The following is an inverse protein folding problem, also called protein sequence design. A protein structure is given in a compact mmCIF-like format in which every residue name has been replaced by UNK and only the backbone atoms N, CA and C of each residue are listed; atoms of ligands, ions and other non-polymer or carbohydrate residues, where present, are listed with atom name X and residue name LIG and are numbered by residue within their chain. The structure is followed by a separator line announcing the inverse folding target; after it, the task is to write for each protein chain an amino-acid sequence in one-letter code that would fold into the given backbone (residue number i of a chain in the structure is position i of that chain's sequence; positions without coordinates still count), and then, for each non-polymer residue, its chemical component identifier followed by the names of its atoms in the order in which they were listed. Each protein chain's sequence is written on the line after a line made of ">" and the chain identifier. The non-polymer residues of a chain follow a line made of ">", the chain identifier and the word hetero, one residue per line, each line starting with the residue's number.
data_IF_276934158264
#
_entry.id   IF_276934158264
#
_cell.length_a   1.000
_cell.length_b   1.000
_cell.length_c   1.000
_cell.angle_alpha   90.00
_cell.angle_beta   90.00
_cell.angle_gamma   90.00
#
_symmetry.space_group_name_H-M   'P 1'
#
loop_
_entity.id
_entity.type
_entity.pdbx_description
1 polymer ?
#
# COMPACT_ATOMS: atom_id res chain seq x y z
N UNK A 1 -59.93 17.22 19.27
CA UNK A 1 -61.23 16.64 20.47
C UNK A 1 -59.66 15.50 21.34
N UNK A 2 -59.76 15.69 22.24
CA UNK A 2 -58.91 14.47 22.99
C UNK A 2 -60.16 13.81 24.01
N UNK A 3 -60.40 12.80 24.11
CA UNK A 3 -59.55 12.06 25.86
C UNK A 3 -58.63 10.92 25.59
N UNK A 4 -57.38 11.26 26.89
CA UNK A 4 -57.39 10.87 27.83
C UNK A 4 -57.89 9.33 28.66
N UNK A 5 -57.02 8.42 28.72
CA UNK A 5 -56.46 8.23 30.09
C UNK A 5 -55.41 7.14 29.71
N UNK A 6 -54.38 6.40 30.92
CA UNK A 6 -53.69 7.06 32.07
C UNK A 6 -53.01 6.08 32.58
N UNK A 7 -52.06 5.86 33.53
CA UNK A 7 -51.06 5.18 34.39
C UNK A 7 -50.70 3.86 34.00
N UNK A 8 -50.05 3.74 34.87
CA UNK A 8 -48.73 4.04 36.16
C UNK A 8 -47.71 3.98 36.06
N UNK A 9 -46.43 4.61 37.59
CA UNK A 9 -45.58 4.61 37.95
C UNK A 9 -45.30 3.39 38.72
N UNK A 10 -44.55 2.87 38.35
CA UNK A 10 -43.67 1.96 39.34
C UNK A 10 -42.43 2.65 40.16
N UNK A 11 -42.21 2.62 41.80
CA UNK A 11 -41.44 3.32 42.62
C UNK A 11 -41.16 2.46 43.56
N UNK A 12 -39.78 1.94 43.78
CA UNK A 12 -39.99 1.04 45.15
C UNK A 12 -38.74 1.63 45.92
N UNK A 13 -38.94 1.99 47.09
CA UNK A 13 -37.96 2.37 48.69
C UNK A 13 -37.61 0.98 49.01
N UNK A 14 -36.72 1.44 50.01
CA UNK A 14 -36.52 1.40 51.06
C UNK A 14 -34.93 0.98 51.53
N UNK A 15 -34.79 2.51 52.47
CA UNK A 15 -34.48 2.45 53.97
C UNK A 15 -33.46 1.45 54.80
N UNK A 16 -32.41 1.49 55.32
CA UNK A 16 -32.10 2.09 56.47
C UNK A 16 -30.75 2.44 57.11
N UNK A 17 -29.98 3.02 57.83
CA UNK A 17 -30.35 4.07 58.77
C UNK A 17 -29.27 4.69 59.30
N UNK A 18 -29.23 5.81 60.38
CA UNK A 18 -28.53 6.09 61.19
C UNK A 18 -27.18 7.08 60.92
N UNK A 19 -26.31 7.60 61.89
CA UNK A 19 -26.95 8.67 62.82
C UNK A 19 -25.79 10.12 63.25
N UNK A 20 -25.86 11.12 63.73
CA UNK A 20 -24.50 11.63 64.28
C UNK A 20 -23.03 11.73 62.97
N UNK A 21 -22.81 13.24 63.64
CA UNK A 21 -22.52 14.47 64.25
C UNK A 21 -21.05 14.43 64.50
N UNK A 22 -20.41 15.49 65.31
CA UNK A 22 -21.20 17.06 64.74
C UNK A 22 -19.96 17.99 65.09
N UNK A 23 -20.02 18.98 64.34
CA UNK A 23 -19.26 20.68 64.94
C UNK A 23 -17.53 20.28 64.70
N UNK A 24 -17.53 21.56 63.68
CA UNK A 24 -16.48 22.67 63.87
C UNK A 24 -14.80 22.64 64.05
N UNK A 25 -14.01 22.92 63.62
CA UNK A 25 -12.96 23.45 63.91
C UNK A 25 -12.53 24.84 65.30
N UNK A 26 -11.62 25.22 65.84
CA UNK A 26 -10.23 25.39 64.67
C UNK A 26 -8.67 26.01 65.69
N UNK A 27 -7.74 25.69 64.63
CA UNK A 27 -6.57 26.67 64.97
C UNK A 27 -5.31 26.06 65.86
N UNK A 28 -4.26 27.11 65.60
CA UNK A 28 -2.95 26.35 66.22
C UNK A 28 -2.30 25.67 66.16
N UNK A 29 -1.17 25.10 66.38
CA UNK A 29 0.11 26.30 65.77
C UNK A 29 1.63 25.07 65.53
N UNK A 30 2.50 25.90 64.84
CA UNK A 30 4.11 26.12 65.11
C UNK A 30 4.60 24.63 65.27
N UNK A 31 5.42 24.18 64.52
CA UNK A 31 6.70 23.88 64.98
C UNK A 31 7.54 23.97 63.53
N UNK A 32 9.25 24.41 63.85
CA UNK A 32 10.05 24.05 61.78
C UNK A 32 10.56 22.46 61.79
N UNK A 33 10.53 22.34 60.33
CA UNK A 33 10.85 20.91 60.06
C UNK A 33 12.39 21.05 58.87
N UNK A 34 13.25 21.16 58.96
CA UNK A 34 14.26 21.97 58.32
C UNK A 34 14.94 20.41 56.67
N UNK A 35 14.49 20.76 55.79
CA UNK A 35 16.27 20.09 54.51
C UNK A 35 15.56 20.03 53.30
N UNK A 36 16.26 20.30 52.17
CA UNK A 36 16.32 20.03 50.87
C UNK A 36 16.17 19.03 50.23
N UNK A 37 15.37 19.11 49.04
CA UNK A 37 15.53 18.30 47.66
C UNK A 37 14.92 18.65 46.44
N UNK A 38 15.14 19.92 46.38
CA UNK A 38 14.24 20.37 45.06
C UNK A 38 15.33 21.03 43.89
N UNK A 39 16.27 20.34 43.21
CA UNK A 39 17.36 20.45 42.43
C UNK A 39 17.28 19.05 40.93
N UNK A 40 15.95 18.46 40.80
CA UNK A 40 16.81 17.44 39.74
C UNK A 40 14.80 17.04 38.81
N UNK A 41 13.98 17.88 39.13
CA UNK A 41 12.71 17.87 38.29
C UNK A 41 12.55 18.64 37.13
N UNK A 42 13.20 19.15 36.85
CA UNK A 42 13.38 20.31 36.08
C UNK A 42 14.24 19.72 34.48
N UNK A 43 15.62 19.48 34.67
CA UNK A 43 15.93 19.07 33.46
C UNK A 43 15.45 17.66 32.92
N UNK A 44 15.01 16.69 33.52
CA UNK A 44 14.45 15.67 33.12
C UNK A 44 12.76 16.10 32.01
N UNK A 45 12.12 17.34 31.87
CA UNK A 45 11.15 17.65 31.46
C UNK A 45 11.69 18.16 30.17
N UNK A 46 12.74 19.13 30.63
CA UNK A 46 13.54 19.78 29.10
C UNK A 46 13.99 18.95 28.28
N UNK A 47 15.16 17.89 28.73
CA UNK A 47 15.62 16.98 28.10
C UNK A 47 14.36 16.49 27.20
N UNK A 48 13.36 16.08 27.47
CA UNK A 48 12.54 14.82 27.02
C UNK A 48 11.85 15.87 25.95
N UNK A 49 11.65 17.21 26.21
CA UNK A 49 11.03 17.97 24.77
C UNK A 49 11.97 18.33 23.14
N UNK A 50 13.39 18.41 23.90
CA UNK A 50 14.50 18.55 23.37
C UNK A 50 14.79 17.15 22.19
N UNK A 51 14.97 16.36 23.16
CA UNK A 51 15.10 14.60 22.20
C UNK A 51 13.98 15.06 21.12
N UNK A 52 12.37 15.07 21.66
CA UNK A 52 11.11 14.63 20.78
C UNK A 52 11.56 15.44 19.37
N UNK A 53 11.94 16.77 20.02
CA UNK A 53 12.37 18.19 18.67
C UNK A 53 13.14 17.58 17.50
N UNK A 54 14.48 16.48 18.25
CA UNK A 54 15.76 16.40 17.76
C UNK A 54 15.00 14.99 17.20
N UNK A 55 14.24 14.25 17.33
CA UNK A 55 13.63 12.90 16.69
C UNK A 55 13.33 13.46 15.59
N UNK A 56 12.44 14.58 15.57
CA UNK A 56 11.09 14.94 14.30
C UNK A 56 11.99 15.89 13.68
N UNK A 57 13.51 16.04 13.57
CA UNK A 57 14.70 16.78 12.73
C UNK A 57 15.12 15.67 12.14
N UNK A 58 15.28 14.82 12.18
CA UNK A 58 16.14 13.70 11.92
C UNK A 58 15.72 12.08 11.53
N UNK A 59 14.20 12.13 11.77
CA UNK A 59 13.38 11.26 10.99
C UNK A 59 13.07 12.32 9.94
N UNK A 60 13.95 12.10 8.81
CA UNK A 60 13.73 12.32 7.26
C UNK A 60 12.46 11.32 7.16
N UNK A 61 11.25 11.93 6.81
CA UNK A 61 10.07 11.08 6.14
C UNK A 61 10.24 9.91 5.29
N UNK A 62 11.06 8.60 5.56
CA UNK A 62 10.70 7.22 5.14
C UNK A 62 9.18 7.05 5.04
N UNK A 63 8.67 7.71 3.84
CA UNK A 63 7.15 7.20 3.14
C UNK A 63 7.60 5.79 3.12
N UNK A 64 7.37 4.92 4.05
CA UNK A 64 7.23 3.60 4.14
C UNK A 64 6.18 3.26 3.92
N UNK A 65 5.40 2.85 2.69
CA UNK A 65 3.59 3.17 2.58
C UNK A 65 3.96 1.81 2.98
N UNK A 66 3.44 1.31 4.43
CA UNK A 66 2.90 0.26 5.07
C UNK A 66 0.93 0.35 3.98
N UNK A 67 1.84 -0.36 2.88
CA UNK A 67 0.75 -0.75 2.68
C UNK A 67 -0.16 -1.84 3.65
N UNK A 68 -1.16 -1.10 4.69
CA UNK A 68 -2.33 -1.76 5.10
C UNK A 68 -2.73 -2.57 4.46
N UNK A 69 -2.49 -4.40 3.83
CA UNK A 69 -2.65 -5.34 3.36
C UNK A 69 -4.00 -5.29 3.83
N UNK A 70 -4.92 -4.91 3.88
CA UNK A 70 -6.23 -5.05 4.24
C UNK A 70 -6.98 -6.40 4.16
N UNK A 71 -7.19 -7.13 5.15
CA UNK A 71 -7.23 -8.39 4.64
C UNK A 71 -9.11 -9.01 4.76
N UNK A 72 -9.42 -8.33 3.60
CA UNK A 72 -10.72 -8.37 2.79
C UNK A 72 -10.95 -9.34 3.72
N UNK A 73 -12.42 -9.69 3.78
CA UNK A 73 -13.23 -11.09 4.51
C UNK A 73 -13.55 -11.23 3.19
N UNK A 74 -12.68 -12.07 2.48
CA UNK A 74 -13.42 -12.68 0.75
C UNK A 74 -14.43 -13.80 1.73
N UNK A 75 -15.69 -12.87 1.07
CA UNK A 75 -16.95 -14.26 1.69
C UNK A 75 -16.55 -15.19 0.80
N UNK A 76 -17.28 -16.98 1.33
CA UNK A 76 -17.35 -17.64 1.22
C UNK A 76 -17.25 -18.16 0.36
N UNK A 77 -16.65 -18.98 -0.41
CA UNK A 77 -16.79 -19.72 -2.26
C UNK A 77 -16.67 -18.15 -3.48
N UNK A 78 -16.38 -17.11 -2.89
CA UNK A 78 -16.05 -16.05 -4.13
C UNK A 78 -14.44 -16.64 -4.31
N UNK A 79 -14.00 -16.38 -5.81
CA UNK A 79 -12.91 -16.83 -6.67
C UNK A 79 -11.65 -15.61 -6.51
N UNK A 80 -10.85 -15.97 -5.47
CA UNK A 80 -9.51 -15.25 -5.24
C UNK A 80 -8.80 -14.50 -6.51
N UNK A 81 -9.14 -15.16 -7.78
CA UNK A 81 -8.65 -14.74 -8.73
C UNK A 81 -9.80 -14.88 -10.45
N UNK A 82 -9.67 -13.75 -10.88
CA UNK A 82 -10.40 -13.59 -12.49
C UNK A 82 -11.90 -13.38 -11.84
N UNK A 83 -11.99 -12.79 -10.79
CA UNK A 83 -13.47 -11.76 -10.35
C UNK A 83 -13.05 -10.46 -9.86
N UNK A 84 -13.45 -9.65 -10.82
CA UNK A 84 -13.99 -8.33 -10.95
C UNK A 84 -14.91 -7.44 -10.23
N UNK A 85 -15.96 -8.11 -9.36
CA UNK A 85 -16.74 -7.48 -8.16
C UNK A 85 -18.24 -7.18 -9.62
N UNK A 86 -18.17 -7.92 -10.86
CA UNK A 86 -19.53 -8.06 -11.51
C UNK A 86 -20.62 -9.09 -11.21
N UNK A 87 -21.67 -8.55 -10.24
CA UNK A 87 -22.87 -9.21 -10.38
C UNK A 87 -23.54 -8.71 -11.22
N UNK A 88 -24.68 -10.44 -11.86
CA UNK A 88 -25.74 -10.01 -13.25
C UNK A 88 -26.09 -11.95 -12.90
N UNK A 89 -27.04 -12.55 -14.48
CA UNK A 89 -27.47 -13.33 -14.63
C UNK A 89 -27.31 -12.97 -16.71
N UNK A 90 -25.94 -14.56 -16.69
CA UNK A 90 -25.53 -14.83 -17.98
C UNK A 90 -24.74 -13.33 -18.27
N UNK A 91 -24.10 -13.09 -17.64
CA UNK A 91 -22.49 -11.65 -17.65
C UNK A 91 -22.18 -12.37 -19.14
N UNK A 92 -21.29 -11.72 -20.10
CA UNK A 92 -21.18 -11.75 -21.02
C UNK A 92 -19.42 -10.62 -21.23
N UNK A 93 -18.65 -11.15 -21.89
CA UNK A 93 -17.46 -10.38 -22.09
C UNK A 93 -16.62 -10.99 -23.22
N UNK A 94 -16.40 -9.30 -23.95
CA UNK A 94 -16.13 -9.87 -25.50
C UNK A 94 -15.04 -8.87 -26.06
N UNK A 95 -13.43 -8.90 -26.31
CA UNK A 95 -12.71 -7.72 -26.97
C UNK A 95 -13.17 -7.38 -28.32
N UNK A 96 -13.38 -5.56 -28.14
CA UNK A 96 -13.63 -4.69 -29.42
C UNK A 96 -12.34 -4.19 -29.96
N UNK A 97 -11.72 -4.21 -30.91
CA UNK A 97 -10.75 -3.47 -31.46
C UNK A 97 -11.09 -2.29 -32.22
N UNK A 98 -10.23 -1.10 -32.28
CA UNK A 98 -10.53 -0.12 -33.09
C UNK A 98 -10.56 -0.89 -34.81
N UNK A 99 -9.00 -1.22 -34.58
CA UNK A 99 -8.13 -1.86 -35.69
C UNK A 99 -7.79 -3.77 -35.70
N UNK A 100 -7.90 -4.23 -36.82
CA UNK A 100 -7.24 -5.72 -36.68
C UNK A 100 -5.76 -5.71 -36.91
N UNK A 101 -5.10 -4.56 -37.40
CA UNK A 101 -4.18 -4.23 -37.46
C UNK A 101 -2.96 -3.45 -37.17
N UNK A 102 -1.63 -3.55 -36.59
CA UNK A 102 -0.92 -1.93 -35.95
C UNK A 102 0.45 -2.21 -36.88
N UNK A 103 1.36 -1.42 -36.54
CA UNK A 103 2.73 -1.69 -36.94
C UNK A 103 3.09 -1.72 -35.27
N UNK A 104 4.37 -2.59 -35.61
CA UNK A 104 5.35 -3.01 -34.68
C UNK A 104 5.94 -1.60 -33.87
N UNK A 105 5.53 -1.10 -32.32
CA UNK A 105 5.94 0.03 -31.63
C UNK A 105 4.91 1.01 -31.80
N UNK A 106 3.62 0.46 -32.42
CA UNK A 106 2.77 1.38 -32.48
C UNK A 106 1.79 0.92 -31.28
N UNK A 107 0.80 1.72 -30.72
CA UNK A 107 -0.06 1.61 -30.17
C UNK A 107 -1.74 1.22 -30.44
N UNK A 108 -1.48 -0.20 -29.99
CA UNK A 108 -3.39 -0.29 -30.65
C UNK A 108 -4.15 -0.17 -28.80
N UNK A 109 -5.50 0.24 -29.48
CA UNK A 109 -6.72 0.22 -28.64
C UNK A 109 -7.31 -0.74 -28.95
N UNK A 110 -7.73 -1.06 -27.37
CA UNK A 110 -8.71 -2.34 -27.24
C UNK A 110 -9.47 -2.13 -26.04
N UNK A 111 -10.85 -2.41 -26.45
CA UNK A 111 -11.61 -2.28 -25.42
C UNK A 111 -12.37 -3.49 -24.98
N UNK A 112 -12.19 -4.09 -23.44
CA UNK A 112 -13.09 -4.81 -22.46
C UNK A 112 -14.39 -4.52 -22.87
N UNK A 113 -15.40 -4.90 -23.61
CA UNK A 113 -16.60 -4.90 -22.81
C UNK A 113 -17.56 -6.29 -22.02
N UNK A 114 -17.89 -5.77 -20.96
CA UNK A 114 -18.52 -6.35 -20.07
C UNK A 114 -19.98 -6.09 -19.88
N UNK A 115 -20.78 -7.48 -19.89
CA UNK A 115 -22.43 -6.98 -20.36
C UNK A 115 -23.41 -7.57 -19.51
N UNK A 116 -25.02 -6.95 -19.34
CA UNK A 116 -25.39 -7.69 -18.93
C UNK A 116 -24.99 -7.83 -17.23
N UNK A 117 -24.53 -6.60 -16.97
CA UNK A 117 -23.98 -6.73 -15.43
C UNK A 117 -24.81 -5.69 -14.77
N UNK A 118 -25.15 -6.05 -13.78
CA UNK A 118 -26.76 -5.37 -12.31
C UNK A 118 -25.70 -4.00 -12.21
N UNK A 119 -24.14 -4.31 -11.72
CA UNK A 119 -23.59 -3.36 -10.94
C UNK A 119 -22.41 -2.28 -11.83
N UNK A 120 -22.38 -1.81 -13.09
CA UNK A 120 -21.19 -1.80 -14.19
C UNK A 120 -20.38 -0.41 -13.79
N UNK A 121 -20.90 0.39 -12.64
CA UNK A 121 -20.05 1.13 -11.70
C UNK A 121 -19.28 0.95 -10.74
N UNK A 122 -19.42 -0.67 -10.37
CA UNK A 122 -18.89 -1.17 -9.55
C UNK A 122 -17.71 -2.46 -9.55
N UNK A 123 -17.98 -2.59 -11.39
CA UNK A 123 -16.73 -3.52 -11.46
C UNK A 123 -15.44 -2.98 -11.72
N UNK A 124 -14.74 -3.71 -11.48
CA UNK A 124 -13.20 -3.20 -11.39
C UNK A 124 -12.58 -3.29 -13.01
N UNK A 125 -11.55 -2.62 -13.39
CA UNK A 125 -10.96 -2.62 -14.39
C UNK A 125 -9.75 -4.21 -14.05
N UNK A 126 -10.03 -5.33 -15.11
CA UNK A 126 -9.30 -6.04 -14.91
C UNK A 126 -7.20 -5.59 -15.47
N UNK A 127 -6.61 -5.99 -14.39
CA UNK A 127 -5.61 -5.57 -14.42
C UNK A 127 -4.65 -6.22 -15.37
N UNK A 128 -4.58 -6.15 -17.28
CA UNK A 128 -3.98 -7.01 -17.32
C UNK A 128 -2.35 -7.49 -17.31
N UNK A 129 -1.96 -6.72 -16.43
CA UNK A 129 -0.28 -7.04 -16.46
C UNK A 129 -0.26 -7.90 -15.26
N UNK A 130 -1.43 -8.07 -14.85
CA UNK A 130 -1.36 -9.51 -13.30
C UNK A 130 -1.24 -10.70 -14.53
N UNK A 131 -1.48 -11.15 -15.90
CA UNK A 131 -2.46 -12.02 -16.49
C UNK A 131 -0.78 -12.42 -17.24
N UNK A 132 -0.20 -13.48 -17.04
CA UNK A 132 0.73 -14.01 -17.90
C UNK A 132 0.80 -13.83 -19.38
N UNK A 133 -0.24 -14.34 -20.04
CA UNK A 133 -0.39 -14.19 -21.31
C UNK A 133 -0.08 -13.10 -22.06
N UNK A 134 -0.95 -12.07 -21.23
CA UNK A 134 -1.07 -10.42 -21.24
C UNK A 134 0.66 -9.90 -21.40
N UNK A 135 1.09 -10.04 -19.94
CA UNK A 135 2.59 -9.60 -19.46
C UNK A 135 3.66 -10.27 -20.54
N UNK A 136 3.57 -11.46 -21.30
CA UNK A 136 4.14 -11.94 -22.02
C UNK A 136 4.11 -11.24 -23.49
N UNK A 137 2.87 -10.70 -23.79
CA UNK A 137 2.85 -10.70 -25.24
C UNK A 137 2.54 -8.69 -25.36
N UNK A 138 2.32 -8.04 -24.43
CA UNK A 138 1.83 -6.92 -24.55
C UNK A 138 2.86 -5.98 -23.68
N UNK A 139 2.96 -4.91 -23.98
CA UNK A 139 3.43 -3.73 -23.24
C UNK A 139 2.31 -2.39 -23.28
N UNK A 140 1.70 -2.19 -21.49
CA UNK A 140 0.54 -1.32 -21.53
C UNK A 140 1.51 0.09 -20.68
N UNK A 141 0.64 0.94 -21.92
CA UNK A 141 1.22 2.60 -21.94
C UNK A 141 -0.01 3.16 -20.61
N UNK A 142 0.82 3.80 -19.89
CA UNK A 142 -0.32 5.08 -19.15
C UNK A 142 -0.07 6.03 -20.16
N UNK A 143 -1.19 7.22 -19.18
CA UNK A 143 -2.19 6.64 -18.80
C UNK A 143 -3.01 6.01 -19.49
N UNK A 144 -3.71 5.21 -18.95
CA UNK A 144 -4.96 4.46 -19.86
C UNK A 144 -6.46 5.15 -19.64
N UNK A 145 -7.16 5.22 -20.57
CA UNK A 145 -8.34 6.39 -20.81
C UNK A 145 -9.43 5.92 -20.00
N UNK A 146 -10.43 6.60 -19.10
CA UNK A 146 -11.34 6.01 -18.68
C UNK A 146 -12.28 4.76 -19.00
N UNK A 147 -13.30 4.45 -17.94
CA UNK A 147 -13.98 3.59 -18.34
C UNK A 147 -15.36 4.32 -18.40
N UNK A 148 -16.00 3.14 -19.59
CA UNK A 148 -17.21 4.14 -20.12
C UNK A 148 -18.70 3.25 -19.32
N UNK A 149 -19.10 4.03 -18.62
CA UNK A 149 -20.32 2.73 -17.88
C UNK A 149 -21.57 3.55 -18.35
N UNK A 150 -22.32 2.52 -19.37
CA UNK A 150 -23.69 3.00 -19.55
C UNK A 150 -24.42 1.77 -18.30
N UNK A 151 -24.89 2.83 -17.66
CA UNK A 151 -25.55 1.81 -16.50
C UNK A 151 -27.32 1.65 -17.07
N UNK A 152 -27.66 2.16 -17.77
CA UNK A 152 -29.19 1.90 -18.65
C UNK A 152 -28.88 0.48 -19.26
N UNK A 153 -27.92 0.28 -20.04
CA UNK A 153 -27.45 -0.93 -20.80
C UNK A 153 -27.20 -2.29 -19.73
N UNK A 154 -26.52 -1.62 -18.59
CA UNK A 154 -25.83 -2.63 -17.83
C UNK A 154 -25.15 -3.18 -18.26
N UNK A 155 -24.03 -2.30 -18.83
CA UNK A 155 -22.49 -2.60 -19.53
C UNK A 155 -21.58 -1.49 -19.19
N UNK A 156 -20.40 -1.79 -19.07
CA UNK A 156 -19.60 -1.13 -18.87
C UNK A 156 -18.03 -1.70 -19.97
N UNK A 157 -17.28 -0.19 -21.00
CA UNK A 157 -16.16 -0.24 -21.58
C UNK A 157 -14.89 0.19 -20.68
N UNK A 158 -14.16 -1.15 -20.80
CA UNK A 158 -12.75 -0.54 -20.18
C UNK A 158 -11.63 -0.67 -21.37
N UNK A 159 -11.56 0.41 -22.39
CA UNK A 159 -10.87 0.74 -23.49
C UNK A 159 -9.01 0.85 -22.42
N UNK A 160 -8.53 -0.16 -23.28
CA UNK A 160 -6.72 -0.26 -22.85
C UNK A 160 -5.88 0.28 -23.88
N UNK A 161 -4.34 0.72 -23.76
CA UNK A 161 -3.49 1.13 -24.38
C UNK A 161 -2.64 0.62 -24.39
N UNK A 162 -2.31 -1.05 -25.47
CA UNK A 162 -1.40 -1.63 -25.47
C UNK A 162 -0.86 -1.81 -26.70
N UNK A 163 0.97 -1.86 -26.38
CA UNK A 163 1.50 -2.04 -27.40
C UNK A 163 2.45 -3.25 -27.77
N UNK A 164 2.09 -3.87 -28.84
CA UNK A 164 2.44 -5.43 -28.89
C UNK A 164 3.98 -5.58 -28.80
N UNK A 165 4.73 -6.34 -27.82
CA UNK A 165 5.89 -6.31 -27.37
C UNK A 165 7.01 -6.97 -28.91
N UNK A 166 6.34 -7.81 -29.60
CA UNK A 166 7.26 -8.45 -30.64
C UNK A 166 6.38 -8.86 -31.90
N UNK A 167 6.72 -8.61 -32.98
CA UNK A 167 5.84 -9.09 -34.46
C UNK A 167 5.34 -10.44 -34.57
N UNK A 168 5.56 -11.25 -33.46
CA UNK A 168 5.06 -12.65 -33.58
C UNK A 168 3.36 -12.80 -32.95
N UNK A 169 3.07 -11.27 -31.82
CA UNK A 169 1.86 -11.30 -31.49
C UNK A 169 0.33 -11.26 -32.56
N UNK A 170 -0.04 -12.64 -32.67
CA UNK A 170 -1.36 -12.89 -34.06
C UNK A 170 -2.96 -12.69 -33.22
N UNK A 171 -2.50 -12.42 -32.04
CA UNK A 171 -4.01 -12.32 -31.16
C UNK A 171 -3.40 -11.76 -29.90
N UNK A 172 -4.89 -10.93 -29.55
CA UNK A 172 -5.00 -10.95 -28.47
C UNK A 172 -6.08 -12.32 -27.42
N UNK A 173 -4.98 -12.54 -26.48
CA UNK A 173 -5.52 -13.56 -25.41
C UNK A 173 -7.36 -13.49 -24.80
N UNK A 174 -7.69 -14.70 -24.85
CA UNK A 174 -8.94 -15.13 -24.36
C UNK A 174 -8.44 -13.96 -22.65
N UNK A 175 -9.34 -13.89 -22.26
CA UNK A 175 -9.75 -13.48 -20.65
C UNK A 175 -10.74 -14.28 -20.09
N UNK A 176 -10.15 -14.95 -18.91
CA UNK A 176 -11.30 -15.53 -17.66
C UNK A 176 -11.64 -14.61 -17.12
N UNK A 177 -13.05 -14.58 -16.73
CA UNK A 177 -13.80 -13.35 -16.17
C UNK A 177 -14.83 -14.67 -15.04
N UNK A 178 -14.66 -14.36 -13.71
CA UNK A 178 -15.66 -14.82 -12.68
C UNK A 178 -16.99 -13.97 -12.23
N UNK A 179 -17.91 -13.97 -12.08
CA UNK A 179 -19.13 -13.20 -11.83
C UNK A 179 -20.13 -13.58 -11.14
N UNK A 180 -20.60 -12.96 -9.92
CA UNK A 180 -21.87 -13.24 -9.01
C UNK A 180 -23.14 -13.21 -9.73
N UNK A 181 -23.39 -14.68 -9.57
CA UNK A 181 -24.69 -14.79 -10.09
C UNK A 181 -25.59 -15.25 -8.96
N UNK A 182 -26.65 -14.36 -8.56
CA UNK A 182 -27.87 -14.48 -7.76
C UNK A 182 -28.52 -15.88 -7.82
N UNK A 183 -29.13 -15.95 -9.42
CA UNK A 183 -30.16 -16.93 -9.64
C UNK A 183 -29.49 -18.22 -9.98
N UNK A 184 -28.52 -18.63 -9.47
CA UNK A 184 -27.76 -19.69 -9.59
C UNK A 184 -27.86 -20.43 -8.23
N UNK A 185 -27.71 -21.94 -8.11
CA UNK A 185 -28.08 -22.63 -7.11
C UNK A 185 -26.45 -22.11 -6.14
N UNK A 186 -26.74 -22.35 -4.61
CA UNK A 186 -25.72 -22.47 -3.86
C UNK A 186 -24.72 -23.22 -4.00
N UNK A 187 -23.71 -22.80 -3.84
CA UNK A 187 -22.21 -22.84 -4.25
C UNK A 187 -22.09 -23.17 -5.51
N UNK A 188 -22.62 -22.59 -6.65
CA UNK A 188 -22.73 -22.18 -7.84
C UNK A 188 -22.66 -20.79 -8.34
N UNK A 189 -22.72 -19.98 -7.57
CA UNK A 189 -23.01 -19.06 -7.00
C UNK A 189 -21.92 -17.98 -8.69
N UNK A 190 -20.89 -18.16 -8.73
CA UNK A 190 -19.83 -18.17 -9.31
C UNK A 190 -19.27 -18.67 -10.40
N UNK A 191 -20.18 -18.56 -12.20
CA UNK A 191 -19.94 -19.09 -12.72
C UNK A 191 -18.55 -18.23 -13.53
N UNK A 192 -17.80 -18.81 -14.40
CA UNK A 192 -17.21 -18.31 -15.07
C UNK A 192 -17.35 -18.06 -16.82
N UNK A 193 -17.56 -16.91 -16.78
CA UNK A 193 -17.22 -16.32 -18.84
C UNK A 193 -15.86 -16.36 -18.80
N UNK A 194 -15.66 -16.24 -20.22
CA UNK A 194 -14.16 -16.15 -20.96
C UNK A 194 -14.70 -14.90 -22.27
N UNK A 195 -13.59 -14.07 -22.44
CA UNK A 195 -13.59 -13.08 -23.83
C UNK A 195 -13.02 -14.45 -24.80
N UNK A 196 -13.49 -14.48 -25.59
CA UNK A 196 -12.79 -15.12 -26.65
C UNK A 196 -11.31 -14.06 -27.27
N UNK A 197 -10.29 -15.39 -27.68
CA UNK A 197 -9.46 -14.30 -27.96
C UNK A 197 -9.88 -13.73 -29.61
N UNK A 198 -9.17 -12.95 -29.99
CA UNK A 198 -9.21 -11.92 -31.50
C UNK A 198 -8.37 -11.41 -32.26
N UNK A 199 -8.18 -11.93 -33.59
CA UNK A 199 -6.69 -11.83 -33.94
C UNK A 199 -6.42 -10.61 -34.49
N UNK A 200 -5.16 -10.79 -34.54
CA UNK A 200 -3.92 -9.23 -34.57
C UNK A 200 -3.11 -9.30 -35.72
N UNK A 201 -2.61 -8.68 -36.47
CA UNK A 201 -1.85 -8.08 -37.34
C UNK A 201 -1.06 -7.20 -37.29
N UNK A 202 -0.11 -7.58 -36.62
CA UNK A 202 0.89 -6.43 -36.44
C UNK A 202 2.15 -6.64 -37.66
N UNK A 203 2.06 -5.39 -38.27
CA UNK A 203 3.07 -4.97 -39.59
C UNK A 203 3.78 -4.79 -39.00
N UNK A 204 5.31 -5.03 -40.05
CA UNK A 204 6.45 -4.58 -39.54
C UNK A 204 6.31 -2.91 -39.78
N UNK A 205 7.26 -2.32 -39.27
CA UNK A 205 7.39 -0.93 -39.38
C UNK A 205 8.02 -0.70 -40.96
N UNK A 206 7.90 0.45 -42.02
CA UNK A 206 7.87 1.17 -42.69
C UNK A 206 9.37 0.89 -43.35
N UNK A 207 9.43 -0.62 -44.24
CA UNK A 207 10.86 -0.28 -44.80
C UNK A 207 12.25 0.71 -44.98
N UNK A 208 12.78 1.05 -44.59
CA UNK A 208 13.62 2.24 -44.74
C UNK A 208 14.58 3.01 -46.18
N UNK A 209 14.23 1.70 -46.87
CA UNK A 209 14.82 1.10 -48.44
C UNK A 209 13.94 2.36 -49.33
N UNK A 210 13.15 3.01 -48.70
CA UNK A 210 12.37 4.69 -49.36
C UNK A 210 13.21 5.36 -48.69
N UNK A 211 14.16 5.70 -47.61
CA UNK A 211 14.79 6.93 -46.97
C UNK A 211 15.83 7.26 -48.01
N UNK A 212 15.78 7.93 -49.03
CA UNK A 212 16.44 8.45 -49.77
C UNK A 212 18.11 8.34 -49.24
N UNK A 213 19.23 7.93 -49.80
CA UNK A 213 20.82 8.57 -48.88
C UNK A 213 21.14 9.75 -49.45
N UNK A 214 20.49 10.60 -49.16
CA UNK A 214 21.30 12.09 -49.06
C UNK A 214 22.24 11.59 -47.81
N UNK A 215 22.94 11.98 -47.59
CA UNK A 215 24.07 12.07 -47.19
C UNK A 215 24.14 12.95 -46.10
N UNK A 216 23.63 12.28 -44.77
CA UNK A 216 23.22 13.30 -43.49
C UNK A 216 24.05 14.12 -43.75
N UNK A 217 23.92 15.60 -43.50
CA UNK A 217 24.88 16.84 -43.34
C UNK A 217 24.95 17.14 -41.64
N UNK A 218 25.15 16.28 -41.21
CA UNK A 218 25.68 16.84 -39.76
C UNK A 218 26.66 17.19 -40.06
N UNK A 219 27.04 18.61 -39.84
CA UNK A 219 27.57 19.46 -39.87
C UNK A 219 28.68 19.25 -39.11
N UNK A 220 29.82 19.72 -39.11
CA UNK A 220 31.27 18.49 -38.68
C UNK A 220 31.50 19.14 -36.98
N UNK A 221 31.04 20.07 -36.66
CA UNK A 221 30.75 20.46 -35.48
C UNK A 221 30.17 19.11 -34.12
N UNK A 222 29.14 18.11 -35.13
CA UNK A 222 29.12 16.81 -34.07
C UNK A 222 30.00 15.89 -33.80
N UNK A 223 30.83 16.13 -35.10
CA UNK A 223 31.96 15.10 -35.28
C UNK A 223 33.60 15.37 -34.58
N UNK A 224 33.41 16.76 -35.03
CA UNK A 224 34.51 16.94 -33.89
C UNK A 224 34.78 16.74 -32.53
N UNK A 225 35.29 15.40 -32.23
CA UNK A 225 36.13 15.05 -30.84
C UNK A 225 36.74 16.55 -30.61
N UNK A 226 35.92 17.49 -29.32
CA UNK A 226 37.00 18.32 -28.90
C UNK A 226 38.06 18.17 -28.22
N UNK A 227 39.09 17.92 -28.82
CA UNK A 227 40.04 17.49 -28.55
C UNK A 227 41.23 18.73 -27.85
N UNK A 228 40.47 19.20 -27.13
CA UNK A 228 41.40 20.53 -26.56
C UNK A 228 42.04 19.94 -25.05
N UNK A 229 43.04 20.50 -24.68
CA UNK A 229 43.83 20.75 -23.67
C UNK A 229 42.85 20.87 -22.59
N UNK A 230 41.46 20.24 -22.08
CA UNK A 230 41.08 20.15 -21.01
C UNK A 230 41.42 18.87 -20.60
N UNK A 231 42.18 18.88 -20.05
CA UNK A 231 42.63 17.22 -19.30
C UNK A 231 41.81 17.07 -18.41
N UNK A 232 41.01 15.87 -19.24
CA UNK A 232 40.13 14.95 -18.07
C UNK A 232 40.24 14.46 -17.00
N UNK A 233 40.29 14.74 -15.85
CA UNK A 233 40.89 14.30 -14.68
C UNK A 233 39.78 13.50 -14.97
N UNK A 234 40.23 12.13 -15.52
CA UNK A 234 39.71 10.89 -14.95
C UNK A 234 40.04 10.65 -13.53
N UNK A 235 38.70 10.54 -12.94
CA UNK A 235 38.36 10.84 -11.50
C UNK A 235 39.15 9.74 -10.82
N UNK A 236 40.55 9.69 -10.58
CA UNK A 236 41.14 8.76 -10.15
C UNK A 236 40.80 7.90 -8.62
N UNK A 237 39.82 7.49 -8.94
CA UNK A 237 39.52 7.19 -7.73
C UNK A 237 39.93 6.31 -6.05
N UNK A 238 40.58 7.14 -5.41
CA UNK A 238 41.78 7.45 -4.51
C UNK A 238 40.89 6.25 -3.44
N UNK A 239 41.75 5.60 -3.08
CA UNK A 239 40.72 4.23 -2.83
C UNK A 239 40.72 4.79 -0.84
N UNK A 240 40.02 4.80 -0.62
CA UNK A 240 39.26 5.28 0.58
C UNK A 240 39.99 5.43 1.47
N UNK A 241 40.81 5.93 2.33
CA UNK A 241 41.90 6.42 3.15
C UNK A 241 41.30 4.90 4.37
N UNK A 242 41.96 3.58 4.55
CA UNK A 242 41.92 2.35 5.36
C UNK A 242 41.10 2.57 6.72
N UNK A 243 41.26 3.78 7.25
CA UNK A 243 41.20 4.58 8.77
C UNK A 243 39.46 4.63 8.07
N UNK A 244 38.79 5.18 7.27
CA UNK A 244 37.08 5.21 6.82
C UNK A 244 36.67 3.86 7.20
N UNK A 245 37.45 2.89 6.40
CA UNK A 245 37.06 1.19 7.16
C UNK A 245 37.13 0.85 8.34
N UNK A 246 38.04 1.03 9.06
CA UNK A 246 38.42 1.60 10.51
C UNK A 246 37.23 1.83 11.16
N UNK A 247 37.01 3.21 10.85
CA UNK A 247 36.09 3.77 11.34
C UNK A 247 34.73 3.44 11.31
N UNK A 248 34.54 3.15 10.35
CA UNK A 248 32.79 2.14 10.31
C UNK A 248 32.73 0.82 11.28
N UNK A 249 33.52 0.00 11.02
CA UNK A 249 33.55 -1.09 11.81
C UNK A 249 34.08 -1.25 13.14
N UNK A 250 34.32 -0.09 14.09
CA UNK A 250 34.52 0.76 15.13
C UNK A 250 33.02 1.70 15.61
N UNK A 251 32.58 2.38 14.87
CA UNK A 251 31.51 3.30 15.07
C UNK A 251 30.38 2.33 14.56
N UNK A 252 30.14 1.51 14.03
CA UNK A 252 28.78 0.04 14.21
C UNK A 252 28.36 -0.66 15.42
N UNK A 253 29.58 -1.10 16.08
CA UNK A 253 29.30 -1.77 17.51
C UNK A 253 29.22 -0.78 18.43
N UNK A 254 29.88 0.20 18.39
CA UNK A 254 29.93 1.20 19.49
C UNK A 254 28.42 2.19 19.30
N UNK A 255 27.55 2.54 18.21
CA UNK A 255 26.43 2.67 17.81
C UNK A 255 25.40 1.89 18.75
N UNK A 256 25.61 0.15 18.15
CA UNK A 256 24.80 -0.49 19.15
C UNK A 256 24.49 -0.60 20.30
N UNK A 257 25.83 -0.37 20.75
CA UNK A 257 26.22 -0.86 22.23
C UNK A 257 25.64 0.67 22.65
N UNK A 258 25.65 1.88 22.64
CA UNK A 258 25.39 3.29 23.32
C UNK A 258 24.23 3.41 23.19
N UNK A 259 23.22 2.46 22.02
CA UNK A 259 21.47 3.24 21.99
C UNK A 259 21.21 1.83 22.93
N UNK A 260 21.63 0.31 23.01
CA UNK A 260 21.70 -0.83 23.93
C UNK A 260 21.61 -0.40 25.31
N UNK A 261 22.26 0.34 26.06
CA UNK A 261 22.92 1.14 27.18
C UNK A 261 21.81 2.00 27.16
N UNK A 262 21.31 3.31 26.34
CA UNK A 262 20.73 4.06 26.55
C UNK A 262 19.06 3.86 26.52
N UNK A 263 18.53 2.63 25.84
CA UNK A 263 17.46 2.39 26.16
C UNK A 263 17.33 1.34 27.31
N UNK A 264 17.99 0.73 27.90
CA UNK A 264 18.26 -0.17 29.12
C UNK A 264 18.41 1.11 30.32
N UNK A 265 18.33 1.96 30.51
CA UNK A 265 18.32 2.87 31.30
C UNK A 265 17.05 4.06 31.25
N UNK A 266 16.35 4.17 30.01
CA UNK A 266 15.14 4.55 29.77
C UNK A 266 13.76 3.11 29.94
N UNK A 267 13.74 2.19 30.12
CA UNK A 267 13.08 0.72 30.26
C UNK A 267 13.61 -0.05 30.94
N UNK A 268 14.10 0.40 32.24
CA UNK A 268 14.34 -0.48 33.89
C UNK A 268 13.21 -1.27 33.99
N UNK A 269 11.72 -1.63 33.69
CA UNK A 269 10.96 -2.46 33.74
C UNK A 269 11.10 -3.50 32.84
N UNK A 270 10.96 -3.11 31.58
CA UNK A 270 11.23 -4.73 30.55
C UNK A 270 12.70 -5.27 31.20
N UNK A 271 13.18 -4.94 32.33
CA UNK A 271 14.22 -5.94 32.36
C UNK A 271 13.37 -6.69 33.66
N UNK A 272 12.72 -6.22 34.53
CA UNK A 272 11.63 -6.92 35.45
C UNK A 272 10.53 -7.60 34.96
N UNK A 273 10.08 -7.47 33.59
CA UNK A 273 9.27 -8.24 32.91
C UNK A 273 10.13 -9.35 32.37
N UNK A 274 11.48 -9.55 31.88
CA UNK A 274 12.00 -10.39 31.71
C UNK A 274 12.50 -11.78 32.26
N UNK A 275 12.80 -10.99 33.90
CA UNK A 275 12.86 -11.78 35.03
C UNK A 275 11.81 -12.44 35.53
N UNK A 276 10.91 -12.21 35.73
CA UNK A 276 9.17 -12.62 35.72
C UNK A 276 8.87 -13.78 34.63
N UNK A 277 9.31 -13.49 33.21
CA UNK A 277 8.97 -14.64 32.62
C UNK A 277 9.91 -15.50 32.95
N UNK A 278 11.45 -15.54 32.88
CA UNK A 278 12.17 -16.92 33.06
C UNK A 278 11.95 -17.48 34.53
N UNK A 279 11.26 -16.77 35.57
CA UNK A 279 10.99 -17.11 36.79
C UNK A 279 9.78 -18.20 36.74
N UNK A 280 9.04 -17.53 35.79
CA UNK A 280 7.95 -18.23 35.18
C UNK A 280 8.14 -19.43 34.65
N UNK A 281 9.16 -19.46 34.00
CA UNK A 281 9.43 -20.55 33.28
C UNK A 281 10.50 -21.97 33.58
N UNK A 282 10.82 -21.16 34.58
CA UNK A 282 11.59 -22.25 35.46
C UNK A 282 10.61 -22.87 36.74
N UNK A 283 9.19 -22.16 36.70
CA UNK A 283 8.19 -22.68 37.50
C UNK A 283 7.53 -23.96 36.89
N UNK A 284 7.39 -23.99 35.91
CA UNK A 284 6.99 -24.74 34.86
C UNK A 284 7.93 -26.04 34.60
N UNK A 285 8.56 -25.86 35.14
CA UNK A 285 9.54 -27.39 34.87
C UNK A 285 9.84 -27.81 36.07
N UNK A 286 9.42 -27.25 37.56
CA UNK A 286 9.35 -27.93 38.92
C UNK A 286 8.10 -28.66 38.88
N UNK A 287 7.44 -28.44 37.90
CA UNK A 287 5.66 -29.03 38.00
C UNK A 287 5.91 -30.33 37.43
N UNK A 288 6.44 -31.61 37.66
CA UNK A 288 5.87 -32.65 37.01
C UNK A 288 4.43 -32.85 37.38
#
# INVERSE_FOLDING_TARGET
>A
MTPICMNCSYTARINCSYSGGSLSLPSASSATGRRHASRSRGLRRSARLIFLLLLCLWTEPVVGKVYAQEATSNPLGQPTEHYYGAWGVGVRVHWELERDSVKEGEVLLVTLVVERVRNPQEVQRPDLRKLEAFARQFEWIEPQPPAEVDAAKGQVRYPYRLRPRHRTVTEIPPLLFHYYNPSAPEGRQYPLTTAPAVTLRVLPPPSSEGSSALPLQAEGFWFQLVEGDGKVTLWSGARPPWSLWLASLVLGPLGVWSWYRLWRWWFPDAQRLAQLRRSRLARNVVRP
#
